data_IF_051039123868
#
_entry.id   IF_051039123868
#
_cell.length_a   1.000
_cell.length_b   1.000
_cell.length_c   1.000
_cell.angle_alpha   90.00
_cell.angle_beta   90.00
_cell.angle_gamma   90.00
#
_symmetry.space_group_name_H-M   'P 1'
#
loop_
_entity.id
_entity.type
_entity.pdbx_description
1 polymer ?
#
# COMPACT_ATOMS: atom_id res chain seq x y z
N UNK A 1 8.08 29.30 6.83
CA UNK A 1 7.32 29.01 8.28
C UNK A 1 5.89 28.41 7.64
N UNK A 2 5.67 27.14 8.91
CA UNK A 2 4.71 26.28 8.20
C UNK A 2 3.53 27.20 8.49
N UNK A 3 2.45 27.38 7.96
CA UNK A 3 0.83 27.88 8.31
C UNK A 3 -0.01 26.55 8.85
N UNK A 4 -0.11 27.18 10.64
CA UNK A 4 -0.82 25.81 11.09
C UNK A 4 -2.36 25.62 10.98
N UNK A 5 -2.87 26.46 10.71
CA UNK A 5 -4.24 26.65 10.74
C UNK A 5 -5.03 26.80 8.97
N UNK A 6 -4.33 26.43 8.46
CA UNK A 6 -4.28 26.14 6.23
C UNK A 6 -5.25 25.40 6.33
N UNK A 7 -6.57 25.49 5.74
CA UNK A 7 -7.97 24.51 5.25
C UNK A 7 -6.89 23.56 4.49
N UNK A 8 -5.79 23.45 4.12
CA UNK A 8 -5.20 22.61 3.15
C UNK A 8 -4.06 22.00 4.17
N UNK A 9 -4.21 22.22 5.27
CA UNK A 9 -3.63 20.88 6.19
C UNK A 9 -4.34 19.61 6.49
N UNK A 10 -3.39 18.79 6.12
CA UNK A 10 -3.75 17.32 6.51
C UNK A 10 -2.52 16.13 6.67
N UNK A 11 -2.81 15.07 7.39
CA UNK A 11 -2.52 13.91 8.01
C UNK A 11 -2.42 12.96 7.29
N UNK A 12 -1.33 12.26 6.34
CA UNK A 12 -1.59 10.89 5.96
C UNK A 12 -0.97 10.22 6.50
N UNK A 13 -1.47 9.04 6.79
CA UNK A 13 -0.56 7.84 7.63
C UNK A 13 -0.87 6.84 7.66
N UNK A 14 -0.64 5.79 8.65
CA UNK A 14 -0.97 4.17 8.07
C UNK A 14 -2.08 3.88 8.48
N UNK A 15 -2.64 4.78 9.23
CA UNK A 15 -4.75 4.29 8.85
C UNK A 15 -5.89 5.03 8.69
N UNK A 16 -4.95 5.88 7.39
CA UNK A 16 -5.85 7.08 6.62
C UNK A 16 -5.89 5.92 5.64
N UNK A 17 -7.53 6.03 5.35
CA UNK A 17 -8.25 5.34 4.59
C UNK A 17 -7.86 5.53 3.24
N UNK A 18 -7.65 4.81 2.38
CA UNK A 18 -7.17 5.02 0.84
C UNK A 18 -7.77 4.29 -0.44
N UNK A 19 -7.90 4.73 -1.32
CA UNK A 19 -8.94 3.95 -2.38
C UNK A 19 -7.98 2.85 -3.45
N UNK A 20 -7.98 2.00 -3.43
CA UNK A 20 -7.46 1.43 -4.60
C UNK A 20 -8.04 1.62 -6.29
N UNK A 21 -6.83 1.96 -6.88
CA UNK A 21 -7.42 2.62 -8.26
C UNK A 21 -6.81 1.86 -9.41
N UNK A 22 -7.63 1.87 -10.63
CA UNK A 22 -6.70 0.83 -11.32
C UNK A 22 -7.00 -0.65 -11.44
N UNK A 23 -6.62 -1.52 -12.15
CA UNK A 23 -6.50 -2.50 -13.03
C UNK A 23 -6.84 -3.80 -11.86
N UNK A 24 -6.42 -3.61 -10.41
CA UNK A 24 -6.50 -4.67 -9.10
C UNK A 24 -7.67 -3.58 -8.22
N UNK A 25 -8.45 -2.80 -8.67
CA UNK A 25 -9.24 -2.77 -7.86
C UNK A 25 -10.73 -3.10 -7.65
N UNK A 26 -10.98 -3.86 -7.06
CA UNK A 26 -11.80 -4.82 -6.71
C UNK A 26 -11.34 -6.62 -7.00
N UNK A 27 -9.95 -6.62 -7.39
CA UNK A 27 -9.72 -8.14 -7.40
C UNK A 27 -9.68 -8.40 -5.92
N UNK A 28 -9.80 -10.08 -6.51
CA UNK A 28 -9.50 -11.02 -4.70
C UNK A 28 -8.45 -10.83 -4.41
N UNK A 29 -7.53 -10.72 -4.98
CA UNK A 29 -5.98 -10.62 -4.62
C UNK A 29 -5.75 -9.37 -3.29
N UNK A 30 -6.81 -8.34 -3.41
CA UNK A 30 -7.17 -7.12 -2.68
C UNK A 30 -7.85 -7.11 -1.53
N UNK A 31 -8.79 -8.18 -1.76
CA UNK A 31 -9.68 -8.45 -0.31
C UNK A 31 -9.31 -8.61 1.16
N UNK A 32 -9.68 -7.84 1.78
CA UNK A 32 -8.95 -7.78 3.68
C UNK A 32 -10.19 -7.78 3.98
N UNK A 33 -10.05 -8.06 5.41
CA UNK A 33 -11.25 -7.80 6.75
C UNK A 33 -11.63 -6.32 6.85
N UNK A 34 -10.85 -5.58 6.84
CA UNK A 34 -10.64 -3.95 5.97
C UNK A 34 -11.82 -3.40 4.94
N UNK A 35 -11.43 -4.31 3.61
CA UNK A 35 -12.20 -3.82 3.03
C UNK A 35 -12.44 -5.44 1.68
N UNK A 36 -14.04 -6.11 2.53
CA UNK A 36 -14.55 -7.35 2.13
C UNK A 36 -14.75 -7.38 0.65
N UNK A 37 -14.31 -6.21 -0.33
CA UNK A 37 -14.66 -6.16 -1.75
C UNK A 37 -13.40 -5.45 -2.65
N UNK A 38 -12.71 -5.82 -2.14
CA UNK A 38 -11.10 -5.27 -2.40
C UNK A 38 -11.17 -3.71 -2.78
N UNK A 39 -11.94 -2.97 -2.27
CA UNK A 39 -11.23 -1.66 -3.43
C UNK A 39 -10.75 -0.10 -2.69
N UNK A 40 -10.65 -0.91 -1.20
CA UNK A 40 -9.79 0.42 0.14
C UNK A 40 -8.79 -0.55 0.40
N UNK A 41 -7.88 0.32 1.34
CA UNK A 41 -6.92 -0.37 2.12
C UNK A 41 -6.77 0.66 2.83
N UNK A 42 -5.64 0.25 4.09
CA UNK A 42 -5.62 1.44 5.56
C UNK A 42 -4.01 1.68 5.18
N UNK A 43 -3.74 3.18 4.64
CA UNK A 43 -2.63 4.14 5.30
C UNK A 43 -1.42 3.40 3.46
N UNK A 44 -0.47 4.17 4.17
CA UNK A 44 1.15 4.02 3.35
C UNK A 44 1.96 4.10 4.41
N UNK A 45 3.10 3.63 3.93
CA UNK A 45 4.46 3.27 4.92
C UNK A 45 5.45 3.36 4.14
N UNK A 46 6.91 3.74 4.41
CA UNK A 46 7.89 3.81 3.98
C UNK A 46 8.24 4.51 2.39
N UNK A 47 7.27 5.71 2.59
CA UNK A 47 7.95 6.47 1.53
C UNK A 47 8.77 6.98 1.29
N UNK A 48 9.66 6.46 0.30
CA UNK A 48 10.98 7.42 -0.25
C UNK A 48 10.75 8.43 -0.54
N UNK A 49 11.41 8.64 -1.94
CA UNK A 49 11.17 9.76 -2.88
C UNK A 49 9.66 9.97 -3.37
N UNK A 50 9.11 10.74 -4.11
CA UNK A 50 8.42 11.59 -4.43
C UNK A 50 8.11 11.11 -6.09
N UNK A 51 7.18 12.22 -6.72
CA UNK A 51 7.29 12.64 -7.79
C UNK A 51 5.40 13.73 -7.79
N UNK A 52 5.27 14.29 -9.29
CA UNK A 52 4.17 15.13 -9.29
C UNK A 52 3.20 14.70 -10.59
N UNK A 53 2.12 15.04 -10.83
CA UNK A 53 1.69 14.59 -11.83
C UNK A 53 1.40 16.03 -12.97
N UNK A 54 1.26 16.13 -13.97
CA UNK A 54 0.87 16.92 -14.63
C UNK A 54 -0.20 18.09 -14.26
N UNK A 55 -1.64 17.17 -13.79
CA UNK A 55 -2.36 17.95 -13.40
C UNK A 55 -2.57 18.27 -12.14
N UNK A 56 -1.62 18.36 -11.67
CA UNK A 56 -1.01 19.37 -9.97
C UNK A 56 -1.35 18.39 -8.71
N UNK A 57 -1.59 16.87 -8.87
CA UNK A 57 -1.08 15.77 -7.60
C UNK A 57 0.35 15.27 -7.11
N UNK A 58 0.15 15.41 -6.04
CA UNK A 58 1.56 14.32 -5.28
C UNK A 58 1.96 13.21 -5.45
N UNK A 59 3.02 12.79 -5.49
CA UNK A 59 2.95 11.01 -5.84
C UNK A 59 3.89 10.76 -4.59
N UNK A 60 3.45 9.53 -3.43
CA UNK A 60 4.26 9.44 -2.69
C UNK A 60 4.53 7.99 -3.29
N UNK A 61 5.62 7.47 -2.77
CA UNK A 61 6.62 6.00 -3.54
C UNK A 61 6.66 5.18 -2.13
N UNK A 62 5.75 4.36 -2.13
CA UNK A 62 6.41 2.91 -1.10
C UNK A 62 7.47 2.21 -1.27
N UNK A 63 8.51 2.38 -0.61
CA UNK A 63 9.85 1.70 -0.90
C UNK A 63 9.65 0.16 -0.06
N UNK A 64 9.75 0.23 1.45
CA UNK A 64 10.50 -0.75 2.04
C UNK A 64 9.40 -1.00 2.69
N UNK A 65 8.23 -1.31 2.26
CA UNK A 65 6.68 -2.21 2.94
C UNK A 65 7.01 -3.10 3.09
N UNK A 66 7.60 -4.24 2.52
CA UNK A 66 7.23 -5.68 2.50
C UNK A 66 8.26 -5.92 3.90
N UNK A 67 9.02 -5.35 4.50
CA UNK A 67 9.67 -5.38 5.82
C UNK A 67 8.65 -5.54 7.35
N UNK A 68 7.43 -4.82 7.03
CA UNK A 68 6.35 -4.74 7.86
C UNK A 68 5.84 -5.76 8.35
N UNK A 69 5.32 -7.13 7.16
CA UNK A 69 4.83 -7.83 7.24
C UNK A 69 5.09 -9.14 7.72
N UNK A 70 4.30 -9.31 8.86
CA UNK A 70 4.55 -11.02 8.90
C UNK A 70 3.67 -11.73 9.21
N UNK A 71 4.06 -13.45 8.92
CA UNK A 71 3.21 -14.56 9.01
C UNK A 71 2.88 -15.36 10.30
N UNK A 72 1.92 -15.71 10.60
CA UNK A 72 1.51 -16.24 12.02
C UNK A 72 1.26 -17.96 11.55
N UNK A 73 0.52 -17.94 10.29
CA UNK A 73 0.44 -18.91 9.98
C UNK A 73 0.08 -18.91 8.35
N UNK A 74 1.10 -19.51 7.30
CA UNK A 74 1.23 -19.58 5.76
C UNK A 74 0.22 -20.34 5.13
N UNK A 75 -0.64 -21.50 5.77
CA UNK A 75 -1.64 -21.72 5.58
C UNK A 75 -1.40 -22.75 4.29
N UNK A 76 -2.67 -23.09 3.44
CA UNK A 76 -2.38 -23.85 2.25
C UNK A 76 -2.12 -22.33 0.88
N UNK A 77 -1.28 -21.95 0.46
CA UNK A 77 -1.44 -20.76 -0.63
C UNK A 77 -0.89 -21.74 -2.30
N UNK A 78 -1.21 -20.95 -2.74
CA UNK A 78 -1.19 -21.41 -4.11
C UNK A 78 0.75 -21.07 -4.40
N UNK A 79 1.10 -21.86 -5.43
CA UNK A 79 2.12 -21.48 -5.95
C UNK A 79 3.03 -20.26 -6.18
N UNK A 80 1.83 -19.76 -7.36
CA UNK A 80 1.61 -18.18 -7.65
C UNK A 80 1.95 -17.12 -6.57
N UNK A 81 0.41 -17.44 -5.65
CA UNK A 81 0.68 -16.06 -4.49
C UNK A 81 2.28 -16.41 -3.42
N UNK A 82 2.95 -17.86 -3.06
CA UNK A 82 3.97 -18.21 -2.61
C UNK A 82 5.52 -17.39 -3.76
N UNK A 83 5.19 -17.58 -4.55
CA UNK A 83 5.85 -16.68 -5.71
C UNK A 83 6.38 -15.46 -5.29
N UNK A 84 4.94 -14.94 -5.65
CA UNK A 84 4.50 -13.43 -5.28
C UNK A 84 5.31 -12.85 -4.01
N UNK A 85 5.14 -13.47 -2.80
CA UNK A 85 5.58 -12.98 -1.79
C UNK A 85 7.14 -13.12 -1.54
N UNK A 86 7.32 -14.45 -2.03
CA UNK A 86 9.21 -14.35 -2.30
C UNK A 86 9.51 -13.21 -3.22
N UNK A 87 9.04 -12.99 -4.47
CA UNK A 87 9.45 -11.99 -5.02
C UNK A 87 9.70 -10.74 -4.30
N UNK A 88 8.59 -10.19 -3.66
CA UNK A 88 8.54 -8.69 -2.92
C UNK A 88 8.66 -9.19 -1.99
N UNK A 89 9.69 -9.93 -1.01
CA UNK A 89 10.30 -10.26 0.41
C UNK A 89 9.45 -9.97 1.34
N UNK A 90 8.18 -10.15 0.92
CA UNK A 90 6.69 -10.70 2.19
C UNK A 90 6.89 -12.18 2.73
N UNK A 91 7.48 -12.55 4.14
CA UNK A 91 7.67 -13.55 4.69
C UNK A 91 6.20 -15.02 4.43
N UNK A 92 6.93 -15.68 3.57
CA UNK A 92 6.07 -16.42 2.83
C UNK A 92 6.00 -17.95 4.08
N UNK A 93 6.79 -17.97 5.03
CA UNK A 93 6.98 -19.21 6.18
C UNK A 93 6.98 -18.39 7.38
N UNK A 94 6.03 -19.16 8.62
CA UNK A 94 5.62 -18.58 9.81
C UNK A 94 7.00 -17.78 10.54
N UNK A 95 6.75 -16.73 10.72
CA UNK A 95 7.84 -15.51 11.13
C UNK A 95 7.32 -14.24 11.43
N UNK A 96 7.99 -13.05 12.09
CA UNK A 96 7.70 -11.99 11.88
C UNK A 96 8.40 -10.76 11.22
N UNK A 97 7.89 -9.90 10.45
CA UNK A 97 8.32 -8.95 9.64
C UNK A 97 9.48 -8.07 10.14
N UNK A 98 10.63 -7.99 9.69
CA UNK A 98 11.78 -7.17 9.80
C UNK A 98 11.38 -5.83 11.12
N UNK A 99 10.39 -5.55 10.77
CA UNK A 99 9.77 -4.18 11.96
C UNK A 99 9.00 -4.68 13.10
N UNK A 100 8.79 -5.96 13.18
CA UNK A 100 8.05 -6.76 14.17
C UNK A 100 6.63 -6.00 14.65
N UNK A 101 5.85 -4.74 13.32
CA UNK A 101 4.94 -4.48 13.85
C UNK A 101 3.63 -5.65 13.93
N UNK A 102 3.69 -6.75 13.29
CA UNK A 102 2.60 -7.90 13.36
C UNK A 102 2.78 -8.79 14.66
N UNK A 103 3.61 -8.08 15.82
CA UNK A 103 3.59 -8.45 17.05
C UNK A 103 3.22 -7.52 17.83
N UNK A 104 3.13 -6.46 17.59
CA UNK A 104 2.43 -5.07 18.44
C UNK A 104 0.42 -5.75 19.34
N UNK A 105 0.49 -5.41 20.38
CA UNK A 105 -0.41 -5.60 20.95
C UNK A 105 -1.75 -4.69 20.59
N UNK A 106 -2.46 -5.02 20.29
CA UNK A 106 -4.07 -4.27 19.92
C UNK A 106 -5.07 -4.03 21.05
N UNK A 107 -4.64 -4.50 22.50
CA UNK A 107 -5.52 -4.38 23.78
C UNK A 107 -6.20 -2.71 23.53
N UNK A 108 -7.46 -2.88 23.73
CA UNK A 108 -7.84 -1.01 24.05
C UNK A 108 -7.45 -0.51 22.57
N UNK A 109 -7.43 -1.16 21.51
CA UNK A 109 -7.17 -0.13 20.29
C UNK A 109 -7.93 0.06 19.57
N UNK A 110 -8.57 0.63 18.89
CA UNK A 110 -9.60 1.03 18.00
C UNK A 110 -9.40 0.82 16.39
N UNK A 111 -10.02 0.50 15.98
CA UNK A 111 -9.55 -0.23 14.61
C UNK A 111 -8.54 -1.02 14.27
N UNK A 112 -8.21 -1.85 14.86
CA UNK A 112 -7.14 -3.00 14.53
C UNK A 112 -5.96 -2.60 13.92
N UNK A 113 -4.93 -1.53 14.58
CA UNK A 113 -3.94 -0.64 13.98
C UNK A 113 -2.69 -1.70 13.53
N UNK A 114 -2.97 -2.92 14.18
CA UNK A 114 -1.62 -3.79 13.84
C UNK A 114 -1.74 -4.78 13.26
N UNK A 115 -2.88 -6.24 13.35
CA UNK A 115 -3.61 -7.03 12.72
C UNK A 115 -3.71 -7.12 11.70
N UNK A 116 -3.26 -6.24 10.21
CA UNK A 116 -3.25 -5.96 9.28
C UNK A 116 -1.76 -5.94 8.81
N UNK A 117 -0.72 -6.26 9.66
CA UNK A 117 1.08 -6.48 9.62
C UNK A 117 0.39 -8.00 9.58
N UNK A 118 0.08 -8.45 9.76
CA UNK A 118 0.09 -10.33 9.88
C UNK A 118 -1.24 -10.99 8.83
N UNK A 119 0.10 -11.30 8.07
CA UNK A 119 -0.46 -12.33 6.56
C UNK A 119 -0.67 -13.29 6.69
N UNK A 120 -1.06 -14.05 8.11
CA UNK A 120 -1.65 -15.27 8.30
C UNK A 120 -2.59 -15.59 7.80
N UNK A 121 -2.82 -16.65 7.36
CA UNK A 121 -4.33 -17.24 7.26
C UNK A 121 -5.19 -18.20 8.73
N UNK A 122 -5.82 -16.78 9.04
CA UNK A 122 -6.26 -17.16 10.42
C UNK A 122 -7.87 -17.00 10.23
N UNK A 123 -8.49 -16.63 9.29
CA UNK A 123 -10.21 -16.19 9.07
C UNK A 123 -10.49 -17.49 7.88
N UNK A 124 -11.55 -17.68 7.89
CA UNK A 124 -12.16 -18.73 6.91
C UNK A 124 -12.13 -18.36 5.52
N UNK A 125 -12.08 -16.71 5.13
CA UNK A 125 -11.99 -16.41 3.55
C UNK A 125 -11.36 -15.04 4.01
N UNK A 126 -10.68 -14.36 3.02
CA UNK A 126 -9.91 -13.47 2.99
C UNK A 126 -10.94 -12.13 3.38
N UNK A 127 -11.97 -12.03 3.77
CA UNK A 127 -12.37 -11.15 4.38
C UNK A 127 -12.89 -10.64 5.68
N UNK A 128 -11.83 -11.99 6.46
CA UNK A 128 -12.25 -12.64 7.79
C UNK A 128 -10.68 -12.07 8.22
N UNK A 129 -9.57 -12.03 7.56
CA UNK A 129 -8.22 -11.82 7.81
C UNK A 129 -7.09 -10.64 7.08
N UNK A 130 -6.38 -10.63 7.35
CA UNK A 130 -5.59 -9.69 6.12
C UNK A 130 -4.39 -10.26 5.53
N UNK A 131 -4.33 -12.21 5.15
CA UNK A 131 -3.62 -12.47 4.36
C UNK A 131 -3.50 -11.52 3.07
N UNK A 132 -4.26 -10.91 2.40
CA UNK A 132 -3.87 -10.21 1.55
C UNK A 132 -3.37 -8.98 1.55
N UNK A 133 -3.19 -8.28 2.81
CA UNK A 133 -3.24 -7.13 3.15
C UNK A 133 -1.53 -6.55 2.42
N UNK A 134 -0.75 -7.01 2.61
CA UNK A 134 0.75 -7.41 1.79
C UNK A 134 0.49 -6.36 0.65
N UNK A 135 -0.57 -7.25 -0.22
CA UNK A 135 -1.14 -7.03 -1.79
C UNK A 135 -1.64 -5.77 -2.01
N UNK A 136 -1.60 -4.94 -0.99
CA UNK A 136 -2.25 -3.41 -0.98
C UNK A 136 -1.47 -2.67 -0.94
N UNK A 137 0.20 -3.37 -1.27
CA UNK A 137 1.38 -1.99 -0.95
C UNK A 137 2.11 -2.25 -2.11
N UNK A 138 3.37 -1.26 -1.98
CA UNK A 138 4.29 -1.20 -2.89
C UNK A 138 4.16 -0.47 -3.99
N UNK A 139 2.86 0.33 -3.67
CA UNK A 139 2.21 1.18 -4.50
C UNK A 139 2.68 3.08 -4.85
N UNK A 140 2.72 3.89 -6.15
CA UNK A 140 2.68 5.04 -5.56
C UNK A 140 1.35 5.53 -4.82
N UNK A 141 1.09 6.23 -4.04
CA UNK A 141 -0.11 7.06 -3.59
C UNK A 141 -0.34 8.83 -3.98
N UNK A 142 -0.87 8.69 -5.07
CA UNK A 142 -1.69 9.98 -5.15
C UNK A 142 -2.57 10.74 -3.97
N UNK A 143 -2.17 12.12 -4.25
CA UNK A 143 -2.60 12.77 -3.40
C UNK A 143 -2.86 14.21 -3.87
N UNK A 144 -4.04 14.87 -4.19
CA UNK A 144 -4.26 16.20 -4.27
C UNK A 144 -4.58 16.81 -3.10
N UNK A 145 -3.26 17.43 -3.49
CA UNK A 145 -2.50 18.83 -2.18
C UNK A 145 -3.54 20.16 -2.03
N UNK A 146 -4.42 20.13 -2.93
CA UNK A 146 -5.55 21.45 -2.98
C UNK A 146 -6.84 20.86 -2.73
N UNK A 147 -7.08 19.36 -2.52
CA UNK A 147 -8.36 19.18 -2.16
C UNK A 147 -7.94 18.30 -0.49
N UNK A 148 -8.32 18.96 0.43
CA UNK A 148 -7.79 18.61 1.66
C UNK A 148 -8.47 16.93 2.23
N UNK A 149 -10.12 17.10 1.71
CA UNK A 149 -10.80 16.20 1.79
C UNK A 149 -11.17 14.78 0.96
N UNK A 150 -10.24 15.20 0.00
CA UNK A 150 -9.86 13.95 -1.26
C UNK A 150 -9.62 12.69 -0.53
N UNK A 151 -10.09 11.73 -1.03
CA UNK A 151 -9.27 10.50 -0.47
C UNK A 151 -8.10 10.28 -1.49
N UNK A 152 -6.92 9.65 -0.51
CA UNK A 152 -5.80 9.12 -1.57
C UNK A 152 -5.98 8.30 -2.17
N UNK A 153 -5.18 7.51 -3.22
CA UNK A 153 -5.30 6.27 -4.14
C UNK A 153 -3.95 5.90 -4.93
N UNK A 154 -4.22 4.85 -4.10
CA UNK A 154 -3.16 3.43 -5.28
C UNK A 154 -3.28 3.17 -6.01
N UNK A 155 -2.19 3.44 -6.99
CA UNK A 155 -2.28 3.70 -8.33
C UNK A 155 -1.73 2.34 -8.87
N UNK A 156 -2.63 0.93 -9.01
CA UNK A 156 -1.98 0.02 -9.21
C UNK A 156 -1.26 0.09 -10.83
N UNK A 157 -1.90 0.47 -11.43
CA UNK A 157 -1.84 0.70 -13.13
C UNK A 157 -0.29 1.42 -12.95
N UNK A 158 0.77 1.72 -12.04
CA UNK A 158 1.91 2.25 -12.35
C UNK A 158 2.60 1.23 -11.74
N UNK A 159 2.32 -0.25 -11.00
CA UNK A 159 3.03 -0.87 -11.40
C UNK A 159 3.23 -1.55 -9.65
N UNK A 160 3.63 -2.65 -9.07
CA UNK A 160 4.07 -3.06 -7.94
C UNK A 160 5.59 -3.42 -7.53
N UNK A 161 6.73 -2.72 -6.79
CA UNK A 161 7.74 -3.35 -6.18
C UNK A 161 7.79 -2.01 -5.45
N UNK A 162 9.41 -1.75 -4.88
CA UNK A 162 10.16 -0.86 -4.02
C UNK A 162 10.31 0.38 -4.86
N UNK A 163 9.01 1.15 -4.64
CA UNK A 163 9.07 2.51 -5.38
C UNK A 163 9.74 3.64 -4.55
N UNK A 164 11.22 4.27 -5.10
CA UNK A 164 12.01 5.08 -4.72
C UNK A 164 11.86 6.62 -5.43
N UNK A 165 11.01 6.69 -6.66
CA UNK A 165 10.47 7.99 -7.08
C UNK A 165 9.69 7.29 -8.27
N UNK A 166 8.84 8.55 -8.77
CA UNK A 166 8.34 8.76 -9.77
C UNK A 166 8.28 10.30 -10.30
N UNK A 167 9.10 9.89 -11.80
CA UNK A 167 9.29 11.17 -12.20
C UNK A 167 8.40 11.09 -13.82
N UNK A 168 7.55 12.36 -14.04
CA UNK A 168 6.45 12.35 -15.36
C UNK A 168 7.43 12.58 -16.60
N UNK A 169 7.26 12.43 -17.43
CA UNK A 169 7.87 12.06 -18.44
C UNK A 169 7.63 13.90 -19.18
N UNK A 170 7.54 13.90 -20.53
CA UNK A 170 6.87 14.69 -21.23
C UNK A 170 5.62 14.67 -21.42
N UNK A 171 4.73 16.27 -21.32
CA UNK A 171 3.40 15.81 -21.61
C UNK A 171 3.17 16.21 -22.88
N UNK A 172 1.81 15.68 -23.50
CA UNK A 172 1.68 16.06 -24.86
C UNK A 172 -0.24 15.74 -24.57
N UNK A 173 -0.76 16.37 -25.86
CA UNK A 173 -2.14 15.66 -25.29
C UNK A 173 -2.85 14.78 -26.48
N UNK A 174 -3.11 14.00 -26.27
CA UNK A 174 -3.38 12.72 -27.41
C UNK A 174 -2.62 11.67 -26.80
N UNK A 175 -1.25 12.01 -26.26
CA UNK A 175 -0.44 10.82 -25.74
C UNK A 175 -0.45 10.48 -24.31
N UNK A 176 0.05 9.04 -24.12
CA UNK A 176 0.28 8.46 -23.23
C UNK A 176 0.73 8.88 -22.23
N UNK A 177 0.45 9.14 -21.17
CA UNK A 177 1.58 10.19 -20.16
C UNK A 177 2.26 9.11 -19.29
N UNK A 178 3.77 9.25 -19.62
CA UNK A 178 4.80 8.38 -19.03
C UNK A 178 5.48 8.44 -17.29
N UNK A 179 5.35 7.63 -16.87
CA UNK A 179 6.52 7.86 -15.21
C UNK A 179 7.71 6.75 -15.52
N UNK A 180 8.65 7.72 -14.94
CA UNK A 180 9.93 6.91 -14.86
C UNK A 180 10.00 6.94 -13.63
N UNK A 181 10.51 5.68 -12.99
CA UNK A 181 10.18 5.12 -11.60
C UNK A 181 11.53 4.14 -11.30
N UNK A 182 12.10 4.04 -10.34
CA UNK A 182 13.10 3.03 -9.59
C UNK A 182 12.64 2.39 -8.61
N UNK A 183 13.26 1.07 -8.85
CA UNK A 183 13.38 0.27 -7.62
C UNK A 183 14.19 0.31 -6.91
N UNK A 184 14.43 -0.07 -5.66
CA UNK A 184 15.32 -0.18 -4.92
C UNK A 184 16.32 -1.35 -4.68
N UNK A 185 15.29 -2.63 -5.05
CA UNK A 185 15.83 -4.02 -4.55
C UNK A 185 15.39 -5.35 -5.16
N UNK A 186 14.11 -5.19 -5.89
CA UNK A 186 14.02 -6.35 -6.50
C UNK A 186 13.72 -6.50 -8.22
N UNK A 187 14.31 -5.40 -8.82
CA UNK A 187 14.18 -5.43 -10.47
C UNK A 187 16.02 -5.24 -10.65
#
# INVERSE_FOLDING_TARGET
SVVQNSLFNRRIHTLTDIEISGPLRGNAAMVTKYSPNGTRTRGTINNCASGYTPWGTYLACEENWAGYFGNSNPGTRSSNEQASMRRYGVRATVGNGRENWNTASEVGQVGEPFSRWNVGIVGGTAADDYRNAANTYGYNVEIDPFRPNSTPKKRTAMGRFAHEGAWVGPVEAGKPVVFYMGCDSRY
#
